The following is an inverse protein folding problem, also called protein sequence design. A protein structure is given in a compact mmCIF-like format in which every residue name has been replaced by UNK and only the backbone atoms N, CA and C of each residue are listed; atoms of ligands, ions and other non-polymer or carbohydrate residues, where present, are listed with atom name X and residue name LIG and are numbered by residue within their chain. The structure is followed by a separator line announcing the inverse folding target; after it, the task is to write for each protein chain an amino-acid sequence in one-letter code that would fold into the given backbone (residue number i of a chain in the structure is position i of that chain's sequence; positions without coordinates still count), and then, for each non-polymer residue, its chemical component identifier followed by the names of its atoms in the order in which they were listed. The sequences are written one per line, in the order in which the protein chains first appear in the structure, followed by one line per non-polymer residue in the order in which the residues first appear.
data_IF_491851539803
#
_entry.id   IF_491851539803
#
_cell.length_a   1.000
_cell.length_b   1.000
_cell.length_c   1.000
_cell.angle_alpha   90.00
_cell.angle_beta   90.00
_cell.angle_gamma   90.00
#
_symmetry.space_group_name_H-M   'P 1'
#
loop_
_entity.id
_entity.type
_entity.pdbx_description
1 polymer ?
#
# COMPACT_ATOMS: atom_id res chain seq x y z
N UNK A 1 10.64 14.22 -11.58
CA UNK A 1 11.38 13.17 -12.02
C UNK A 1 12.32 12.72 -10.95
N UNK A 2 12.89 13.71 -9.80
CA UNK A 2 14.12 13.84 -9.30
C UNK A 2 13.39 13.29 -7.70
N UNK A 3 12.16 13.52 -7.33
CA UNK A 3 11.29 13.56 -6.05
C UNK A 3 10.86 12.02 -6.38
N UNK A 4 10.63 11.35 -7.49
CA UNK A 4 10.33 9.93 -7.71
C UNK A 4 11.92 8.97 -7.12
N UNK A 5 13.01 9.21 -7.14
CA UNK A 5 13.76 8.30 -7.20
C UNK A 5 14.49 8.88 -5.60
N UNK A 6 14.48 9.92 -5.01
CA UNK A 6 15.02 10.27 -3.66
C UNK A 6 14.35 9.45 -2.46
N UNK A 7 12.45 9.18 -3.26
CA UNK A 7 11.82 8.25 -2.00
C UNK A 7 12.33 6.83 -2.03
N UNK A 8 12.57 6.03 -3.35
CA UNK A 8 13.35 5.22 -2.81
C UNK A 8 14.29 4.60 -2.26
N UNK A 9 15.50 5.67 -2.82
CA UNK A 9 16.90 6.15 -1.48
C UNK A 9 16.45 6.35 -0.40
N UNK A 10 15.60 7.11 -0.06
CA UNK A 10 15.25 6.83 1.85
C UNK A 10 14.48 5.66 2.20
N UNK A 11 13.93 5.33 1.67
CA UNK A 11 13.39 3.72 1.85
C UNK A 11 14.17 2.84 2.14
N UNK A 12 15.68 2.88 1.09
CA UNK A 12 16.80 1.91 1.17
C UNK A 12 17.80 2.18 2.30
N UNK A 13 17.73 3.32 3.34
CA UNK A 13 18.96 3.99 4.04
C UNK A 13 17.58 3.48 5.05
N UNK A 14 16.57 3.47 5.35
CA UNK A 14 15.43 2.67 6.22
C UNK A 14 15.99 1.39 6.37
N UNK A 15 16.08 0.45 5.42
CA UNK A 15 16.33 -0.82 5.55
C UNK A 15 17.61 -1.20 6.12
N UNK A 16 18.74 -0.13 5.54
CA UNK A 16 19.82 -0.46 5.84
C UNK A 16 19.98 0.07 7.53
N UNK A 17 19.02 0.88 7.90
CA UNK A 17 18.86 1.50 9.39
C UNK A 17 18.62 0.32 10.36
N UNK A 18 17.81 -0.08 10.07
CA UNK A 18 17.18 -1.51 10.82
C UNK A 18 18.40 -2.89 11.00
N UNK A 19 19.47 -2.73 10.45
CA UNK A 19 20.28 -3.99 9.63
C UNK A 19 21.58 -3.62 10.62
N UNK A 20 21.85 -2.64 11.36
CA UNK A 20 23.01 -1.97 11.78
C UNK A 20 23.40 -2.92 12.81
N UNK A 21 22.74 -3.66 13.69
CA UNK A 21 23.20 -3.97 15.11
C UNK A 21 24.04 -5.06 15.17
N UNK A 22 24.28 -6.07 13.84
CA UNK A 22 25.11 -7.31 13.95
C UNK A 22 25.74 -7.55 12.98
N UNK A 23 25.92 -6.70 11.90
CA UNK A 23 26.48 -6.77 10.51
C UNK A 23 27.88 -6.79 10.12
N UNK A 24 28.56 -7.33 9.68
CA UNK A 24 30.50 -7.24 9.32
C UNK A 24 30.22 -5.94 8.11
N UNK A 25 31.38 -5.44 8.05
CA UNK A 25 31.52 -4.28 6.96
C UNK A 25 31.64 -4.78 5.71
N UNK A 26 31.71 -6.12 5.34
CA UNK A 26 31.86 -7.20 4.22
C UNK A 26 30.04 -7.51 3.83
N UNK A 27 29.14 -7.92 5.01
CA UNK A 27 27.94 -7.97 4.98
C UNK A 27 27.27 -7.34 4.16
N UNK A 28 27.58 -5.64 5.21
CA UNK A 28 26.57 -4.08 4.44
C UNK A 28 27.44 -3.97 3.01
N UNK A 29 28.46 -4.08 2.48
CA UNK A 29 29.03 -3.62 1.27
C UNK A 29 28.34 -4.98 0.71
N UNK A 30 28.03 -6.28 0.37
CA UNK A 30 27.20 -6.92 -0.47
C UNK A 30 26.02 -6.91 0.10
N UNK A 31 25.82 -6.28 0.83
CA UNK A 31 23.84 -6.09 0.61
C UNK A 31 23.63 -4.59 0.18
N UNK A 32 24.91 -3.75 0.27
CA UNK A 32 24.45 -2.26 -0.46
C UNK A 32 24.62 -2.52 -1.98
N UNK A 33 25.02 -3.69 -2.39
CA UNK A 33 25.57 -4.10 -4.20
C UNK A 33 24.41 -4.46 -4.14
N UNK A 34 23.76 -5.35 -3.68
CA UNK A 34 22.53 -6.44 -3.95
C UNK A 34 21.14 -5.31 -3.74
N UNK A 35 21.57 -4.27 -2.89
CA UNK A 35 20.26 -3.25 -2.73
C UNK A 35 20.01 -2.22 -4.40
N UNK A 36 21.50 -2.18 -4.47
CA UNK A 36 21.66 -0.67 -5.80
C UNK A 36 21.42 -1.51 -7.03
N UNK A 37 21.62 -2.69 -6.90
CA UNK A 37 21.74 -3.69 -8.23
C UNK A 37 20.17 -3.65 -8.55
N UNK A 38 19.36 -4.15 -7.47
CA UNK A 38 17.85 -3.98 -8.10
C UNK A 38 17.31 -2.96 -7.97
N UNK A 39 17.79 -1.89 -7.27
CA UNK A 39 17.17 -0.53 -7.54
C UNK A 39 17.85 0.14 -9.28
N UNK A 40 19.05 -0.45 -9.35
CA UNK A 40 19.35 -0.13 -10.85
C UNK A 40 18.00 -0.78 -12.41
N UNK A 41 17.87 -2.12 -12.08
CA UNK A 41 16.85 -2.75 -12.62
C UNK A 41 15.37 -2.53 -12.31
N UNK A 42 15.28 -1.69 -11.24
CA UNK A 42 13.95 -0.75 -10.84
C UNK A 42 14.05 0.54 -11.99
N UNK A 43 15.24 1.42 -11.91
CA UNK A 43 15.45 2.41 -12.73
C UNK A 43 15.12 2.46 -14.10
N UNK A 44 15.81 0.88 -14.29
CA UNK A 44 15.71 1.15 -16.05
C UNK A 44 14.07 0.65 -16.37
N UNK A 45 13.30 0.64 -15.86
CA UNK A 45 11.98 0.97 -16.25
C UNK A 45 11.20 1.74 -15.36
N UNK A 46 11.60 2.90 -15.15
CA UNK A 46 11.42 4.03 -14.59
C UNK A 46 10.65 4.68 -15.79
N UNK A 47 10.80 4.84 -16.89
CA UNK A 47 9.14 5.14 -17.32
C UNK A 47 8.45 4.43 -17.26
N UNK A 48 7.71 3.67 -16.73
CA UNK A 48 6.69 2.59 -16.38
C UNK A 48 6.70 2.53 -14.95
N UNK A 49 6.87 3.49 -14.09
CA UNK A 49 6.92 3.26 -12.75
C UNK A 49 5.07 4.09 -12.81
N UNK A 50 4.21 3.28 -12.40
CA UNK A 50 2.85 3.82 -11.89
C UNK A 50 2.89 4.71 -10.63
N UNK A 51 2.37 5.48 -11.38
CA UNK A 51 1.82 6.81 -10.86
C UNK A 51 0.83 6.67 -9.54
N UNK A 52 0.50 5.38 -9.14
CA UNK A 52 -0.41 4.77 -8.05
C UNK A 52 0.50 3.51 -7.44
N UNK A 53 -0.35 3.15 -6.19
CA UNK A 53 -0.04 1.83 -4.80
C UNK A 53 -1.16 1.01 -5.55
N UNK A 54 -0.36 0.12 -5.93
CA UNK A 54 -1.73 -1.42 -5.77
C UNK A 54 -1.65 -1.89 -4.85
N UNK A 55 -2.99 -2.08 -4.51
CA UNK A 55 -3.53 -3.29 -3.30
C UNK A 55 -4.03 -4.23 -4.19
N UNK A 56 -3.35 -5.44 -3.90
CA UNK A 56 -3.27 -6.75 -4.45
C UNK A 56 -4.37 -7.29 -3.09
N UNK A 57 -3.83 -7.66 -2.02
CA UNK A 57 -3.61 -8.67 -0.84
C UNK A 57 -4.27 -8.39 0.37
N UNK A 58 -5.31 -9.18 1.20
CA UNK A 58 -6.00 -9.06 2.18
C UNK A 58 -4.70 -8.76 3.33
N UNK A 59 -4.36 -8.00 3.99
CA UNK A 59 -3.62 -8.32 5.25
C UNK A 59 -3.62 -9.32 6.30
N UNK A 60 -2.96 -10.32 6.53
CA UNK A 60 -3.75 -11.46 7.23
C UNK A 60 -2.04 -12.31 7.62
N UNK A 61 -0.38 -11.88 7.05
CA UNK A 61 0.14 -12.03 7.58
C UNK A 61 1.58 -10.87 7.25
N UNK A 62 2.84 -11.12 8.19
CA UNK A 62 4.37 -10.25 7.51
C UNK A 62 4.48 -10.37 6.06
N UNK A 63 4.20 -11.35 5.62
CA UNK A 63 4.58 -11.71 4.62
C UNK A 63 3.84 -10.99 2.99
N UNK A 64 2.48 -10.58 2.98
CA UNK A 64 2.11 -9.83 2.15
C UNK A 64 2.63 -8.75 1.53
N UNK A 65 2.83 -8.19 0.57
CA UNK A 65 3.24 -6.92 0.00
C UNK A 65 2.34 -6.60 -0.84
N UNK A 66 1.67 -5.21 -0.49
CA UNK A 66 0.75 -4.71 -1.26
C UNK A 66 -0.68 -4.89 -0.20
N UNK A 67 -0.65 -5.04 0.55
CA UNK A 67 -2.11 -4.60 1.69
C UNK A 67 -2.34 -3.55 2.11
N UNK A 68 -1.29 -2.67 2.16
CA UNK A 68 -1.68 -1.80 3.18
C UNK A 68 -1.08 -0.36 1.90
N UNK A 69 -1.91 0.26 2.06
CA UNK A 69 -1.89 1.87 1.06
C UNK A 69 -1.82 3.13 2.31
N UNK A 70 -0.32 3.83 2.55
CA UNK A 70 -0.69 4.64 3.31
C UNK A 70 0.21 6.23 3.40
N UNK A 71 0.17 7.00 3.34
CA UNK A 71 0.81 8.40 3.79
C UNK A 71 2.07 8.34 4.04
N UNK A 72 3.38 7.81 3.36
CA UNK A 72 4.61 8.30 3.38
C UNK A 72 4.64 9.07 4.27
N UNK A 73 4.54 10.74 4.37
CA UNK A 73 4.89 11.85 4.52
C UNK A 73 4.06 12.10 5.99
N UNK A 74 3.22 10.97 6.05
CA UNK A 74 2.78 11.23 7.46
C UNK A 74 3.26 9.65 8.38
N UNK A 75 4.91 9.37 7.76
CA UNK A 75 4.67 7.83 8.91
C UNK A 75 4.61 8.35 10.46
N UNK A 76 4.67 9.52 10.69
CA UNK A 76 5.37 9.76 12.45
C UNK A 76 3.56 9.79 12.96
N UNK A 77 2.20 9.74 12.02
CA UNK A 77 1.28 10.11 12.42
C UNK A 77 0.89 11.67 12.43
N UNK A 78 -0.65 11.41 12.81
CA UNK A 78 -1.19 13.10 13.53
C UNK A 78 -0.27 13.76 14.60
N UNK A 79 -1.00 15.04 14.38
CA UNK A 79 0.03 15.52 15.22
C UNK A 79 -1.24 15.72 17.06
N UNK A 80 -2.34 15.39 16.78
CA UNK A 80 -2.90 15.71 17.72
C UNK A 80 -4.29 14.82 17.86
N UNK A 81 -5.18 14.26 18.51
CA UNK A 81 -6.44 13.79 18.31
C UNK A 81 -7.72 14.48 18.17
N UNK A 82 -8.33 14.06 17.35
CA UNK A 82 -9.27 14.47 16.39
C UNK A 82 -9.96 13.60 15.41
N UNK A 83 -11.14 14.45 15.03
CA UNK A 83 -11.98 13.67 13.61
C UNK A 83 -10.84 14.60 12.22
N UNK A 84 -10.61 13.81 11.51
CA UNK A 84 -10.01 14.15 10.43
C UNK A 84 -10.87 13.72 9.09
N UNK A 85 -11.04 14.68 7.81
CA UNK A 85 -11.39 14.32 6.67
C UNK A 85 -10.42 13.70 5.99
N UNK A 86 -10.25 12.39 5.81
CA UNK A 86 -9.63 11.31 4.91
C UNK A 86 -10.45 11.40 3.67
N UNK A 87 -9.95 11.77 2.29
CA UNK A 87 -9.97 11.04 1.09
C UNK A 87 -8.99 10.48 0.08
N UNK A 88 -9.34 9.73 -0.49
CA UNK A 88 -8.73 8.94 -1.83
C UNK A 88 -9.39 8.62 -2.90
N UNK A 89 -8.52 9.29 -3.78
CA UNK A 89 -8.89 8.59 -5.56
C UNK A 89 -8.24 6.93 -6.02
N UNK A 90 -9.31 6.12 -6.11
CA UNK A 90 -9.18 4.92 -6.60
C UNK A 90 -9.77 4.18 -7.76
N UNK A 91 -9.04 3.43 -8.25
CA UNK A 91 -9.64 2.89 -9.32
C UNK A 91 -9.76 0.63 -9.02
N UNK A 92 -10.54 0.50 -8.89
CA UNK A 92 -10.74 -1.17 -8.69
C UNK A 92 -10.58 -1.63 -10.61
N UNK A 93 -9.91 -2.90 -10.88
CA UNK A 93 -9.50 -3.34 -11.98
C UNK A 93 -9.69 -4.99 -11.82
N UNK A 94 -9.63 -4.91 -12.78
CA UNK A 94 -9.75 -6.99 -13.39
C UNK A 94 -10.73 -7.38 -11.71
N UNK A 95 -11.78 -6.96 -11.27
CA UNK A 95 -12.53 -7.88 -10.40
C UNK A 95 -12.78 -9.19 -10.78
N UNK A 96 -13.25 -9.09 -12.40
CA UNK A 96 -13.03 -10.42 -13.37
C UNK A 96 -11.78 -10.58 -13.50
N UNK A 97 -10.90 -11.17 -13.92
CA UNK A 97 -10.46 -11.52 -14.74
C UNK A 97 -10.28 -11.97 -16.27
N UNK A 98 -9.25 -11.41 -17.40
CA UNK A 98 -9.78 -11.80 -18.60
C UNK A 98 -8.94 -13.42 -18.93
N UNK A 99 -9.29 -13.86 -17.89
CA UNK A 99 -8.62 -15.51 -18.35
C UNK A 99 -9.49 -16.51 -17.70
N UNK A 100 -9.34 -18.07 -18.47
CA UNK A 100 -10.44 -18.67 -17.96
C UNK A 100 -10.14 -19.75 -16.89
N UNK A 101 -8.97 -18.99 -16.19
CA UNK A 101 -8.47 -19.61 -14.52
C UNK A 101 -8.46 -18.60 -13.58
N UNK A 102 -9.27 -18.46 -12.66
CA UNK A 102 -9.05 -17.52 -11.77
C UNK A 102 -7.60 -17.67 -10.53
N UNK A 103 -6.76 -17.61 -11.23
CA UNK A 103 -5.73 -17.51 -10.80
C UNK A 103 -5.57 -16.76 -8.96
N UNK A 104 -6.14 -15.72 -9.18
CA UNK A 104 -6.50 -14.90 -7.64
C UNK A 104 -7.16 -15.23 -6.72
N UNK A 105 -8.14 -16.59 -6.80
CA UNK A 105 -9.02 -17.02 -6.37
C UNK A 105 -9.88 -15.94 -5.35
N UNK A 106 -10.22 -14.92 -6.21
CA UNK A 106 -11.12 -14.04 -5.70
C UNK A 106 -12.67 -14.19 -6.44
N UNK A 107 -13.33 -13.83 -5.19
CA UNK A 107 -14.71 -13.84 -5.47
C UNK A 107 -15.16 -12.71 -6.50
N UNK A 108 -15.88 -13.33 -8.09
CA UNK A 108 -16.19 -11.87 -8.33
C UNK A 108 -17.76 -11.65 -8.72
N UNK A 109 -18.38 -12.25 -7.74
CA UNK A 109 -19.70 -11.63 -7.46
C UNK A 109 -19.98 -10.83 -6.50
N UNK A 110 -18.46 -10.59 -5.96
CA UNK A 110 -18.32 -8.70 -4.98
C UNK A 110 -18.27 -8.13 -5.27
N UNK A 111 -18.60 -7.02 -5.20
CA UNK A 111 -17.81 -5.66 -5.42
C UNK A 111 -15.92 -5.69 -4.68
N UNK A 112 -15.24 -4.72 -5.11
CA UNK A 112 -14.26 -4.68 -3.80
C UNK A 112 -14.10 -3.89 -2.92
N UNK A 113 -14.02 -4.12 -1.70
CA UNK A 113 -13.87 -3.71 -0.80
C UNK A 113 -12.54 -2.90 -0.19
N UNK A 114 -12.04 -1.46 0.53
CA UNK A 114 -11.83 -1.17 0.90
C UNK A 114 -12.22 -0.51 2.63
N UNK A 115 -10.84 -0.81 3.59
CA UNK A 115 -11.31 -0.23 5.05
C UNK A 115 -10.15 0.89 4.81
N UNK A 116 -10.51 1.81 6.01
CA UNK A 116 -9.70 2.76 6.60
C UNK A 116 -8.94 2.02 7.73
N UNK A 117 -8.29 1.83 8.26
CA UNK A 117 -7.18 1.22 10.11
C UNK A 117 -6.49 2.34 10.64
N UNK A 118 -6.40 2.95 11.57
CA UNK A 118 -5.14 3.36 11.99
C UNK A 118 -3.81 2.47 11.70
N UNK A 119 -2.72 3.16 11.46
CA UNK A 119 -1.41 2.85 11.82
C UNK A 119 -0.49 3.31 13.02
N UNK A 120 0.33 2.76 13.84
CA UNK A 120 1.28 3.99 14.18
C UNK A 120 2.90 2.76 14.55
N UNK A 121 3.38 3.45 13.85
CA UNK A 121 4.46 3.09 13.64
C UNK A 121 5.97 2.70 15.06
N UNK A 122 5.16 3.72 16.29
CA UNK A 122 5.83 2.73 17.32
C UNK A 122 5.50 1.43 17.72
N UNK A 123 4.47 1.29 17.15
CA UNK A 123 3.93 -0.19 17.07
C UNK A 123 4.27 -1.77 16.17
N UNK A 124 4.70 -0.96 15.21
CA UNK A 124 5.54 -1.36 14.56
C UNK A 124 5.11 -1.11 12.59
N UNK A 125 5.85 -1.64 11.58
CA UNK A 125 5.30 -1.26 10.32
C UNK A 125 4.40 -0.80 9.67
N UNK A 126 4.31 0.16 9.32
CA UNK A 126 2.84 0.59 8.57
C UNK A 126 2.72 -0.15 7.24
N UNK A 127 3.14 -0.94 6.53
CA UNK A 127 3.28 -1.70 5.96
C UNK A 127 2.99 -3.08 6.25
N UNK A 128 2.61 -3.21 7.22
CA UNK A 128 2.23 -5.04 8.41
C UNK A 128 0.88 -4.61 9.32
N UNK A 129 0.41 -5.87 9.01
CA UNK A 129 -0.35 -5.73 10.14
C UNK A 129 -0.17 -5.37 11.91
N UNK A 130 -0.67 -4.79 12.32
CA UNK A 130 -0.96 -4.07 13.60
C UNK A 130 -1.71 -5.10 14.60
N UNK A 131 -1.92 -5.11 15.88
CA UNK A 131 -2.16 -5.62 17.04
C UNK A 131 -3.55 -4.98 17.36
N UNK A 132 -3.88 -4.01 16.75
CA UNK A 132 -5.28 -3.15 16.81
C UNK A 132 -5.89 -2.52 15.52
N UNK A 133 -6.52 -2.73 14.52
CA UNK A 133 -6.66 -2.69 13.11
C UNK A 133 -8.23 -1.86 13.17
N UNK A 134 -9.10 -1.05 14.13
CA UNK A 134 -10.10 -0.75 13.97
C UNK A 134 -10.75 -0.54 12.48
N UNK A 135 -11.88 -0.86 12.00
CA UNK A 135 -11.89 -0.44 10.62
C UNK A 135 -12.84 1.06 10.81
N UNK A 136 -12.37 2.18 10.83
CA UNK A 136 -12.29 3.71 10.96
C UNK A 136 -13.60 3.84 9.72
N UNK A 137 -13.41 3.03 8.57
CA UNK A 137 -14.50 3.80 7.64
C UNK A 137 -14.51 2.52 6.50
N UNK A 138 -15.41 2.14 5.69
CA UNK A 138 -15.44 1.06 4.81
C UNK A 138 -16.06 1.75 3.35
N UNK A 139 -15.27 1.60 2.26
CA UNK A 139 -15.58 1.50 1.22
C UNK A 139 -15.98 0.56 -0.21
N UNK A 140 -17.06 0.06 -0.64
CA UNK A 140 -17.13 -0.29 -1.77
C UNK A 140 -16.85 0.32 -3.31
N UNK A 141 -16.05 -0.30 -3.66
CA UNK A 141 -15.21 0.25 -5.10
C UNK A 141 -15.87 0.26 -6.15
N UNK A 142 -16.34 0.92 -7.35
CA UNK A 142 -16.56 0.85 -8.66
C UNK A 142 -15.76 0.59 -9.46
N UNK A 143 -16.16 -0.39 -10.35
CA UNK A 143 -15.17 -1.15 -11.28
C UNK A 143 -14.80 -0.36 -12.60
N UNK A 144 -13.51 -0.33 -12.71
CA UNK A 144 -13.47 0.51 -14.24
C UNK A 144 -12.70 1.61 -14.48
N UNK A 145 -13.59 2.31 -12.97
CA UNK A 145 -13.63 3.82 -12.91
C UNK A 145 -12.74 4.74 -12.10
N UNK A 146 -12.33 5.74 -12.36
CA UNK A 146 -11.34 6.17 -10.93
C UNK A 146 -12.76 7.09 -10.16
N UNK A 147 -12.62 7.31 -9.15
CA UNK A 147 -13.32 7.09 -8.18
C UNK A 147 -13.10 7.97 -6.83
N UNK A 148 -13.05 9.23 -6.19
CA UNK A 148 -12.89 9.55 -5.21
C UNK A 148 -13.45 9.40 -4.02
N UNK A 149 -13.06 8.67 -3.14
CA UNK A 149 -13.87 8.36 -1.26
C UNK A 149 -13.39 9.14 -0.72
N UNK A 150 -14.36 9.21 0.62
CA UNK A 150 -14.17 10.24 1.65
C UNK A 150 -14.95 9.21 2.97
N UNK A 151 -14.13 9.79 4.21
CA UNK A 151 -15.22 9.46 5.01
C UNK A 151 -14.66 10.84 5.71
N UNK A 152 -14.69 11.05 6.88
CA UNK A 152 -14.91 11.45 8.69
C UNK A 152 -14.62 10.47 9.24
N UNK A 153 -13.09 10.00 9.66
CA UNK A 153 -12.59 9.29 10.80
C UNK A 153 -11.67 10.15 11.82
N UNK A 154 -11.99 8.96 13.00
CA UNK A 154 -11.29 9.88 14.38
C UNK A 154 -9.78 9.09 14.60
N UNK A 155 -8.50 9.91 14.59
CA UNK A 155 -7.27 9.58 14.39
C UNK A 155 -6.93 9.77 16.11
N UNK A 156 -6.19 9.25 16.39
CA UNK A 156 -5.56 9.66 17.79
C UNK A 156 -4.03 10.12 17.31
N UNK A 157 -3.21 10.68 18.08
CA UNK A 157 -1.49 11.29 18.33
C UNK A 157 -0.84 10.45 17.92
N UNK A 158 -0.22 10.35 16.60
CA UNK A 158 0.85 9.19 16.39
C UNK A 158 0.07 8.32 15.39
N UNK A 159 -1.34 8.26 14.94
CA UNK A 159 -1.77 7.87 14.20
C UNK A 159 -2.07 8.22 13.06
N UNK A 160 -1.45 7.07 11.47
CA UNK A 160 -1.60 7.12 10.31
C UNK A 160 -2.39 6.35 9.82
N UNK A 161 -3.69 6.97 8.72
CA UNK A 161 -4.73 6.62 8.21
C UNK A 161 -4.18 5.47 6.99
N UNK A 162 -4.39 4.23 7.48
CA UNK A 162 -3.79 3.19 6.07
C UNK A 162 -5.04 2.25 5.60
N UNK A 163 -5.32 2.64 4.35
CA UNK A 163 -6.08 1.94 3.65
C UNK A 163 -5.82 -0.10 3.40
N UNK A 164 -6.77 -1.17 3.50
CA UNK A 164 -6.39 -2.03 3.00
C UNK A 164 -7.70 -2.79 2.58
N UNK A 165 -7.47 -3.77 1.78
CA UNK A 165 -8.14 -4.39 1.14
C UNK A 165 -8.68 -5.79 1.60
N UNK A 166 -10.16 -5.34 1.67
CA UNK A 166 -10.67 -6.59 2.93
C UNK A 166 -11.00 -7.67 2.25
N UNK A 167 -11.31 -7.68 0.88
CA UNK A 167 -11.88 -9.18 -0.03
C UNK A 167 -10.73 -9.31 -0.72
N UNK A 168 -9.26 -8.91 -0.97
CA UNK A 168 -8.37 -9.33 -1.77
C UNK A 168 -7.60 -10.42 -1.37
N UNK A 169 -7.13 -10.47 -2.91
CA UNK A 169 -6.91 -12.24 -2.87
C UNK A 169 -5.67 -12.56 -1.72
N UNK A 170 -5.34 -13.68 -0.42
CA UNK A 170 -4.28 -14.10 -0.03
C UNK A 170 -3.26 -14.33 -0.71
N UNK A 171 -3.31 -14.69 -1.80
CA UNK A 171 -2.36 -15.56 -2.78
C UNK A 171 -1.60 -14.68 -3.72
N UNK A 172 -1.52 -13.33 -3.67
CA UNK A 172 -1.61 -12.66 -5.23
C UNK A 172 -0.31 -13.04 -5.38
N UNK A 173 0.93 -12.64 -4.83
CA UNK A 173 2.04 -13.25 -5.09
C UNK A 173 2.53 -14.31 -5.93
N UNK A 174 1.97 -15.74 -5.40
CA UNK A 174 1.76 -16.88 -6.47
C UNK A 174 0.52 -16.57 -7.47
N UNK A 175 -0.54 -15.93 -7.31
CA UNK A 175 -1.38 -15.46 -8.43
C UNK A 175 -0.57 -14.91 -9.83
N UNK A 176 -0.01 -14.14 -9.87
CA UNK A 176 0.99 -13.01 -10.41
C UNK A 176 1.75 -14.35 -11.37
N UNK A 177 2.82 -15.02 -10.12
CA UNK A 177 3.58 -16.17 -10.59
C UNK A 177 2.96 -17.42 -11.73
N UNK A 178 1.83 -17.87 -11.25
CA UNK A 178 1.10 -19.18 -12.01
C UNK A 178 0.07 -17.85 -13.22
N UNK A 179 0.02 -16.82 -13.79
CA UNK A 179 -0.67 -16.00 -14.17
C UNK A 179 0.43 -15.57 -15.62
N UNK A 180 1.68 -14.89 -15.16
CA UNK A 180 3.11 -15.09 -15.65
C UNK A 180 3.57 -16.69 -16.83
N UNK A 181 3.69 -18.05 -15.83
CA UNK A 181 3.91 -19.29 -16.57
C UNK A 181 2.40 -19.19 -17.46
N UNK A 182 1.22 -18.90 -17.40
CA UNK A 182 -0.05 -19.30 -17.87
C UNK A 182 0.46 -18.16 -19.41
N UNK A 183 0.41 -17.08 -19.07
CA UNK A 183 0.48 -16.21 -20.31
C UNK A 183 1.92 -16.44 -20.95
N UNK A 184 2.77 -16.66 -20.68
CA UNK A 184 4.12 -17.21 -21.88
C UNK A 184 3.52 -18.28 -22.44
N UNK A 185 3.48 -19.73 -21.43
CA UNK A 185 2.95 -20.93 -22.63
C UNK A 185 1.83 -20.66 -23.74
N UNK A 186 0.77 -19.65 -23.53
CA UNK A 186 0.03 -18.95 -24.31
C UNK A 186 0.46 -18.38 -25.80
N UNK A 187 1.47 -17.78 -25.31
CA UNK A 187 1.89 -16.93 -26.02
C UNK A 187 3.64 -17.07 -26.72
N UNK A 188 3.39 -18.48 -26.65
CA UNK A 188 4.38 -19.22 -27.18
C UNK A 188 6.17 -18.65 -26.68
N UNK A 189 5.98 -18.20 -25.80
CA UNK A 189 7.27 -17.68 -24.88
C UNK A 189 8.06 -19.32 -23.63
N UNK A 190 9.31 -18.64 -23.78
CA UNK A 190 10.03 -20.20 -23.16
C UNK A 190 9.40 -19.79 -21.66
N UNK A 191 10.07 -20.17 -20.69
CA UNK A 191 9.49 -20.46 -19.20
C UNK A 191 10.48 -19.64 -18.78
N UNK A 192 10.05 -18.59 -17.50
CA UNK A 192 11.49 -18.04 -17.23
C UNK A 192 11.94 -19.06 -15.82
N UNK A 193 13.40 -18.28 -15.52
CA UNK A 193 14.19 -19.53 -14.94
C UNK A 193 13.66 -19.38 -13.52
N UNK A 194 13.45 -18.27 -12.70
CA UNK A 194 13.14 -18.48 -11.46
C UNK A 194 11.50 -17.83 -10.87
N UNK A 195 11.30 -17.80 -10.14
CA UNK A 195 10.04 -17.28 -9.23
C UNK A 195 9.90 -15.93 -9.14
N UNK A 196 10.77 -15.48 -9.40
CA UNK A 196 10.99 -13.81 -8.81
C UNK A 196 10.81 -13.10 -10.26
N UNK A 197 11.57 -14.08 -11.32
CA UNK A 197 11.28 -13.34 -12.96
C UNK A 197 9.60 -13.29 -13.43
N UNK A 198 9.18 -14.84 -12.40
CA UNK A 198 7.43 -14.83 -12.95
C UNK A 198 6.91 -13.56 -12.37
N UNK A 199 7.35 -13.70 -10.87
CA UNK A 199 6.41 -12.95 -10.29
C UNK A 199 6.80 -10.92 -10.87
N UNK A 200 7.88 -10.80 -11.53
CA UNK A 200 8.00 -9.36 -12.18
C UNK A 200 7.25 -9.16 -12.96
N UNK A 201 7.20 -10.51 -13.92
CA UNK A 201 6.51 -10.89 -15.21
C UNK A 201 4.69 -10.57 -15.18
N UNK A 202 4.42 -10.88 -14.23
CA UNK A 202 3.52 -11.25 -13.55
C UNK A 202 2.77 -9.91 -13.00
N UNK A 203 3.83 -9.13 -12.86
CA UNK A 203 2.92 -7.79 -12.28
C UNK A 203 2.98 -6.81 -13.06
N UNK A 204 4.08 -6.73 -14.13
CA UNK A 204 3.98 -6.49 -15.77
C UNK A 204 2.73 -6.72 -16.45
N UNK A 205 2.87 -7.54 -16.49
CA UNK A 205 1.61 -8.26 -17.68
C UNK A 205 0.14 -8.80 -17.55
N UNK A 206 0.22 -9.66 -16.47
CA UNK A 206 -0.85 -10.09 -15.64
C UNK A 206 -1.97 -9.34 -15.57
N UNK A 207 -3.03 -9.55 -16.13
CA UNK A 207 -4.54 -8.36 -15.72
C UNK A 207 -5.26 -9.23 -14.02
N UNK A 208 -4.57 -8.87 -13.05
CA UNK A 208 -5.34 -9.32 -12.26
C UNK A 208 -5.87 -8.48 -10.99
N UNK A 209 -7.04 -8.99 -10.41
CA UNK A 209 -7.96 -8.02 -9.58
C UNK A 209 -6.93 -7.14 -8.16
N UNK A 210 -7.15 -5.89 -8.82
CA UNK A 210 -6.36 -4.83 -7.82
C UNK A 210 -7.24 -3.89 -7.83
N UNK A 211 -6.84 -3.25 -6.30
CA UNK A 211 -6.88 -1.53 -6.39
C UNK A 211 -6.14 -0.52 -6.47
N UNK A 212 -5.84 0.63 -7.50
CA UNK A 212 -5.15 1.48 -7.56
C UNK A 212 -5.81 2.19 -6.61
N UNK A 213 -4.59 3.03 -5.99
CA UNK A 213 -4.36 4.13 -5.34
C UNK A 213 -3.84 5.22 -5.73
N UNK A 214 -4.66 6.18 -6.23
CA UNK A 214 -3.92 6.95 -6.95
C UNK A 214 -3.56 8.31 -6.66
N UNK A 215 -3.89 8.92 -5.22
CA UNK A 215 -3.97 9.94 -4.31
C UNK A 215 -4.41 9.84 -3.20
N UNK A 216 -3.89 10.06 -1.93
CA UNK A 216 -4.24 9.76 -0.20
C UNK A 216 -4.09 11.31 -0.12
N UNK A 217 -5.75 11.66 0.47
CA UNK A 217 -5.15 12.83 1.41
C UNK A 217 -6.16 12.87 2.70
N UNK A 218 -5.39 13.84 3.84
CA UNK A 218 -5.99 14.13 4.98
C UNK A 218 -5.90 15.90 5.63
N UNK A 219 -6.94 15.71 6.22
CA UNK A 219 -7.42 17.17 6.20
C UNK A 219 -8.06 17.04 7.87
N UNK A 220 -7.07 18.67 8.70
CA UNK A 220 -7.59 18.47 9.78
C UNK A 220 -6.78 19.04 11.17
N UNK A 221 -6.71 18.36 12.66
CA UNK A 221 -8.24 18.17 12.77
C UNK A 221 -9.57 19.13 12.93
N UNK A 222 -10.38 18.30 12.63
CA UNK A 222 -11.71 19.18 12.21
C UNK A 222 -12.57 19.25 14.10
N UNK A 223 -12.02 21.09 13.94
CA UNK A 223 -12.61 21.70 14.95
C UNK A 223 -14.50 21.90 14.44
N UNK A 224 -14.94 21.69 15.28
CA UNK A 224 -16.20 21.78 14.37
C UNK A 224 -17.17 23.57 15.34
N UNK A 225 -16.21 24.03 16.20
CA UNK A 225 -16.74 24.84 16.74
C UNK A 225 -15.26 25.72 17.78
N UNK A 226 -15.01 27.10 17.30
CA UNK A 226 -13.89 27.38 17.57
C UNK A 226 -14.87 29.12 18.57
N UNK A 227 -14.27 29.22 19.59
CA UNK A 227 -13.29 28.49 20.28
C UNK A 227 -13.93 27.29 20.96
N UNK A 228 -13.03 26.15 21.07
CA UNK A 228 -13.85 24.69 21.44
C UNK A 228 -14.23 24.86 23.48
N UNK A 229 -15.21 23.95 23.49
CA UNK A 229 -15.41 24.37 25.12
C UNK A 229 -14.69 24.52 25.94
N UNK A 230 -13.38 23.14 25.68
CA UNK A 230 -12.22 23.67 26.92
C UNK A 230 -11.60 24.67 26.85
N UNK A 231 -11.41 25.65 25.53
CA UNK A 231 -10.40 27.08 25.41
C UNK A 231 -12.01 27.99 26.50
N UNK A 232 -12.72 27.86 26.08
CA UNK A 232 -14.21 28.67 26.71
C UNK A 232 -13.69 28.47 28.22
N UNK A 233 -13.85 27.29 28.98
CA UNK A 233 -13.27 26.89 30.18
C UNK A 233 -12.28 27.42 30.55
N UNK A 234 -11.70 27.25 30.23
CA UNK A 234 -10.01 27.67 30.55
C UNK A 234 -9.58 29.08 30.32
N UNK A 235 -9.97 29.97 29.43
CA UNK A 235 -9.88 31.34 29.09
C UNK A 235 -11.33 32.33 29.59
N UNK A 236 -11.87 31.55 30.20
CA UNK A 236 -12.90 32.55 31.06
C UNK A 236 -13.78 33.02 30.10
N UNK A 237 -14.56 32.49 29.63
CA UNK A 237 -16.00 33.10 28.52
C UNK A 237 -16.31 34.18 29.17
N UNK A 238 -15.83 35.43 28.07
CA UNK A 238 -17.10 36.80 28.18
C UNK A 238 -17.55 36.71 26.58
#
# INVERSE_FOLDING_TARGET
KRDLIDKPLKSLSWGLKGMTGSMTQEKLASRRKSLTGNFETILRDVENIPNHIRLYEHPRSQRHMGSYAYMSDLSEGVPFDGYYFFAFDATALYRVPPYEKNFARTRTDEPFRLAVVPGNIEVGPLHLPQPLEPKLAHFEMVDGKRKKYHARIWLNKGSTPRLIFLNGSHLTRYAHIEAAQFLRQRDGLPPLSSGNENLVYGLQHAKLPQVRIHHLFLSGPIIDHWPTRTHKEILGGT
#
